data_IF_683316407971
#
_entry.id   IF_683316407971
#
_cell.length_a   1.000
_cell.length_b   1.000
_cell.length_c   1.000
_cell.angle_alpha   90.00
_cell.angle_beta   90.00
_cell.angle_gamma   90.00
#
_symmetry.space_group_name_H-M   'P 1'
#
loop_
_entity.id
_entity.type
_entity.pdbx_description
1 polymer ?
#
# COMPACT_ATOMS: atom_id res chain seq x y z
N UNK A 1 -3.61 7.99 8.45
CA UNK A 1 -4.74 7.72 7.84
C UNK A 1 -4.94 5.98 7.13
N UNK A 2 -5.69 5.43 6.32
CA UNK A 2 -5.51 4.50 5.89
C UNK A 2 -6.59 3.19 7.10
N UNK A 3 -7.05 3.46 7.87
CA UNK A 3 -7.70 2.68 8.77
C UNK A 3 -6.71 1.27 8.54
N UNK A 4 -7.07 0.45 9.13
CA UNK A 4 -6.35 -1.18 8.63
C UNK A 4 -5.96 -1.12 7.46
N UNK A 5 -6.10 -0.52 6.53
CA UNK A 5 -4.95 -0.50 5.07
C UNK A 5 -3.64 0.31 5.28
N UNK A 6 -3.11 -0.52 5.27
CA UNK A 6 -1.45 0.00 4.84
C UNK A 6 -1.19 0.29 3.86
N UNK A 7 -1.69 0.47 2.69
CA UNK A 7 -1.16 0.87 0.91
C UNK A 7 -0.52 2.08 1.57
N UNK A 8 -0.65 2.97 1.88
CA UNK A 8 -0.65 4.42 2.06
C UNK A 8 0.60 4.38 2.83
N UNK A 9 0.66 4.14 3.77
CA UNK A 9 1.92 4.02 4.59
C UNK A 9 3.40 3.09 3.90
N UNK A 10 2.90 2.53 3.17
CA UNK A 10 3.64 1.42 2.50
C UNK A 10 4.21 1.94 1.21
N UNK A 11 3.36 2.42 0.59
CA UNK A 11 3.47 3.18 -0.59
C UNK A 11 4.84 4.52 -0.91
N UNK A 12 4.25 5.27 0.57
CA UNK A 12 4.87 6.51 1.25
C UNK A 12 6.27 6.10 1.31
N UNK A 13 6.21 4.77 2.33
CA UNK A 13 7.42 4.59 2.86
C UNK A 13 8.44 4.55 1.51
N UNK A 14 8.34 3.68 1.10
CA UNK A 14 8.75 3.34 -0.93
C UNK A 14 9.12 4.63 -1.41
N UNK A 15 8.15 5.74 -1.33
CA UNK A 15 8.54 6.67 -2.16
C UNK A 15 9.17 7.65 -1.99
N UNK A 16 9.48 7.63 0.00
CA UNK A 16 10.68 8.76 0.81
C UNK A 16 11.59 7.88 1.25
N UNK A 17 12.19 6.83 1.01
CA UNK A 17 12.90 5.63 1.87
C UNK A 17 12.50 5.68 3.16
N UNK A 18 11.89 5.13 3.88
CA UNK A 18 11.59 5.50 4.77
C UNK A 18 12.30 4.22 5.45
N UNK A 19 12.96 4.87 7.10
CA UNK A 19 13.39 3.67 7.78
C UNK A 19 12.51 2.19 8.21
N UNK A 20 11.48 2.90 8.50
CA UNK A 20 10.55 1.61 9.00
C UNK A 20 9.11 1.97 8.44
N UNK A 21 7.83 1.16 8.28
CA UNK A 21 6.52 1.59 7.94
C UNK A 21 5.73 0.50 8.88
N UNK A 22 5.12 0.80 9.71
CA UNK A 22 4.34 0.26 10.51
C UNK A 22 2.77 -0.06 9.87
N UNK A 23 2.01 -1.08 9.87
CA UNK A 23 1.21 -1.11 9.49
C UNK A 23 -0.10 -2.26 9.72
N UNK A 24 -1.40 -2.76 9.71
CA UNK A 24 -1.57 -4.01 10.60
C UNK A 24 -1.55 -5.40 9.69
N UNK A 25 -1.30 -5.43 8.59
CA UNK A 25 -1.14 -6.14 7.10
C UNK A 25 0.25 -7.00 7.91
N UNK A 26 1.52 -6.78 8.57
CA UNK A 26 2.47 -6.98 8.84
C UNK A 26 2.65 -7.02 10.88
N UNK A 27 2.17 -7.68 10.97
CA UNK A 27 2.58 -7.54 13.20
C UNK A 27 3.45 -7.30 13.18
N UNK A 28 3.73 -6.52 14.19
CA UNK A 28 5.21 -6.65 14.69
C UNK A 28 4.94 -6.59 16.42
N UNK A 29 5.92 -7.19 16.85
CA UNK A 29 6.17 -7.11 18.46
C UNK A 29 7.22 -6.11 18.93
N UNK A 30 7.78 -6.49 20.07
CA UNK A 30 8.84 -5.79 20.65
C UNK A 30 10.22 -5.21 20.16
N UNK A 31 10.48 -6.79 19.90
CA UNK A 31 12.16 -6.71 19.07
C UNK A 31 11.79 -6.09 17.65
N UNK A 32 10.81 -6.35 16.85
CA UNK A 32 10.61 -5.45 15.49
C UNK A 32 11.30 -4.09 15.99
N UNK A 33 10.37 -3.45 16.99
CA UNK A 33 10.56 -2.46 17.61
C UNK A 33 12.24 -1.95 17.82
N UNK A 34 12.50 -2.32 18.56
CA UNK A 34 13.93 -2.48 19.19
C UNK A 34 14.95 -2.48 18.15
N UNK A 35 14.72 -3.73 16.82
CA UNK A 35 15.86 -4.13 15.49
C UNK A 35 15.76 -2.67 14.82
N UNK A 36 14.38 -2.31 14.45
CA UNK A 36 14.22 -0.52 13.75
C UNK A 36 15.30 0.24 14.53
N UNK A 37 15.09 0.29 15.88
CA UNK A 37 15.69 1.64 16.85
C UNK A 37 17.48 1.60 16.73
N UNK A 38 17.67 0.27 16.75
CA UNK A 38 19.44 0.21 16.65
C UNK A 38 20.08 0.04 15.27
N UNK A 39 18.77 -0.47 14.25
CA UNK A 39 19.27 0.13 12.85
C UNK A 39 19.57 1.64 12.44
N UNK A 40 18.51 2.34 13.23
CA UNK A 40 18.41 3.70 12.71
C UNK A 40 19.64 4.68 13.78
N UNK A 41 19.93 3.93 14.52
CA UNK A 41 21.10 4.71 15.58
C UNK A 41 22.47 4.15 15.09
N UNK A 42 22.43 3.17 14.37
CA UNK A 42 23.74 2.67 13.71
C UNK A 42 23.93 3.71 12.11
N UNK A 43 22.76 4.04 11.72
CA UNK A 43 22.85 4.69 10.39
C UNK A 43 22.90 6.09 10.88
N UNK A 44 22.72 6.82 11.47
CA UNK A 44 23.17 8.16 12.80
C UNK A 44 24.34 7.88 12.81
N UNK A 45 24.92 7.02 13.77
CA UNK A 45 26.16 7.19 13.95
C UNK A 45 27.42 7.47 12.62
N UNK A 46 27.02 6.91 11.39
CA UNK A 46 27.61 6.81 10.10
C UNK A 46 27.92 8.32 9.78
N UNK A 47 26.13 8.18 8.58
CA UNK A 47 26.33 9.67 7.80
C UNK A 47 25.10 10.36 7.82
N UNK A 48 24.25 9.56 7.78
CA UNK A 48 22.73 9.88 7.65
C UNK A 48 21.81 10.82 9.18
N UNK A 49 21.95 11.60 8.52
CA UNK A 49 21.61 12.83 9.47
C UNK A 49 19.54 13.13 10.02
N UNK A 50 19.57 11.98 9.05
CA UNK A 50 17.41 12.20 9.13
C UNK A 50 17.08 10.63 8.88
N UNK A 51 15.75 10.18 10.03
CA UNK A 51 15.42 8.76 10.16
C UNK A 51 14.09 9.23 9.70
N UNK A 52 13.27 8.12 8.97
CA UNK A 52 11.69 8.10 8.66
C UNK A 52 11.03 7.37 9.02
N UNK A 53 10.11 7.22 10.06
CA UNK A 53 9.07 6.28 10.58
C UNK A 53 7.59 6.22 10.42
N UNK A 54 6.99 5.63 9.31
CA UNK A 54 5.79 6.16 8.99
C UNK A 54 4.65 5.10 9.98
N UNK A 55 3.84 5.48 10.58
CA UNK A 55 2.72 4.36 11.40
C UNK A 55 1.71 4.89 10.75
N UNK A 56 0.74 3.51 9.93
CA UNK A 56 -0.57 3.69 9.92
C UNK A 56 -1.56 3.73 11.18
N UNK A 57 -2.81 4.35 10.98
CA UNK A 57 -3.70 4.64 12.16
C UNK A 57 -3.97 3.33 13.17
N UNK A 58 -4.40 2.24 12.62
CA UNK A 58 -4.72 0.94 12.75
C UNK A 58 -3.55 0.40 13.46
N UNK A 59 -2.38 0.16 12.47
CA UNK A 59 -1.45 -0.58 12.81
C UNK A 59 -1.39 -1.44 14.03
N UNK A 60 -1.69 -1.45 15.13
CA UNK A 60 -1.89 -2.11 16.50
C UNK A 60 -2.88 -1.31 17.60
N UNK A 61 -3.32 -1.82 18.44
CA UNK A 61 -3.86 -1.27 19.73
C UNK A 61 -3.09 -0.76 20.17
N UNK A 62 -2.68 -1.26 21.14
CA UNK A 62 -1.21 -1.18 22.33
C UNK A 62 -0.25 -0.38 21.56
N UNK A 63 0.32 -0.14 20.71
CA UNK A 63 1.85 0.51 19.99
C UNK A 63 1.13 1.55 19.48
N UNK A 64 0.60 2.83 19.93
CA UNK A 64 0.31 4.11 19.63
C UNK A 64 1.62 5.02 19.39
N UNK A 65 0.98 6.12 18.39
CA UNK A 65 2.16 7.21 18.00
C UNK A 65 3.40 7.39 19.02
N UNK A 66 2.30 7.61 20.62
CA UNK A 66 3.09 8.44 21.35
C UNK A 66 3.81 6.97 22.07
N UNK A 67 3.09 6.02 22.13
CA UNK A 67 4.42 5.08 22.33
C UNK A 67 5.43 4.42 21.78
N UNK A 68 5.43 4.35 20.51
CA UNK A 68 6.80 4.54 19.38
C UNK A 68 7.31 5.35 19.89
N UNK A 69 6.98 7.02 19.97
CA UNK A 69 7.46 8.10 20.28
C UNK A 69 8.37 7.86 21.58
N UNK A 70 7.75 7.54 22.28
CA UNK A 70 8.89 7.18 24.00
C UNK A 70 9.81 6.36 23.77
N UNK A 71 9.49 5.20 23.36
CA UNK A 71 10.21 4.20 22.69
C UNK A 71 11.35 4.56 22.39
N UNK A 72 11.62 5.30 21.33
CA UNK A 72 12.84 5.62 20.30
C UNK A 72 13.44 6.86 20.88
N UNK A 73 12.68 7.58 21.46
CA UNK A 73 13.60 8.45 22.34
C UNK A 73 14.13 8.17 23.65
N UNK A 74 13.77 7.36 24.11
CA UNK A 74 14.31 6.39 25.17
C UNK A 74 15.71 5.75 24.50
N UNK A 75 15.20 4.75 23.84
CA UNK A 75 16.18 3.40 23.47
C UNK A 75 17.36 4.37 22.26
N UNK A 76 17.08 5.80 21.74
CA UNK A 76 17.87 6.41 20.83
C UNK A 76 18.96 6.89 21.63
N UNK A 77 19.34 7.12 23.03
CA UNK A 77 19.85 7.22 24.04
C UNK A 77 21.30 8.37 23.69
N UNK A 78 20.28 9.58 23.41
CA UNK A 78 21.05 10.38 22.71
C UNK A 78 22.13 10.76 21.46
N UNK A 79 21.33 9.48 20.69
CA UNK A 79 21.84 9.47 19.70
C UNK A 79 20.88 10.27 18.36
N UNK A 80 19.84 10.19 18.46
CA UNK A 80 19.50 11.09 18.32
C UNK A 80 17.81 11.09 18.77
N UNK A 81 17.22 12.16 18.13
CA UNK A 81 15.67 12.80 18.93
C UNK A 81 14.75 12.59 17.98
N UNK A 82 13.18 12.29 18.50
CA UNK A 82 12.20 12.11 18.07
C UNK A 82 10.94 13.09 18.30
N UNK A 83 10.83 13.02 16.52
CA UNK A 83 9.45 14.29 16.93
C UNK A 83 8.47 13.33 15.88
N UNK A 84 7.14 13.77 16.24
CA UNK A 84 6.04 13.20 15.93
C UNK A 84 5.29 13.90 15.15
N UNK A 85 4.75 13.84 14.08
CA UNK A 85 4.10 14.94 13.49
C UNK A 85 2.73 13.70 12.68
N UNK A 86 1.66 14.03 13.16
CA UNK A 86 0.22 13.57 12.73
C UNK A 86 -0.50 14.68 11.56
N UNK A 87 -0.06 14.18 10.20
CA UNK A 87 -0.61 15.05 9.36
C UNK A 87 -2.41 14.81 9.61
N UNK A 88 -3.17 14.12 10.27
CA UNK A 88 -4.31 14.02 10.11
C UNK A 88 -5.35 14.15 9.00
N UNK A 89 -6.36 15.18 8.62
CA UNK A 89 -6.83 15.53 7.59
C UNK A 89 -5.92 16.30 6.25
N UNK A 90 -5.32 16.66 6.66
CA UNK A 90 -4.25 17.27 5.31
C UNK A 90 -3.59 15.77 4.64
N UNK A 91 -4.10 14.82 4.98
CA UNK A 91 -3.88 13.80 3.91
C UNK A 91 -4.79 13.35 2.74
N UNK A 92 -5.84 14.50 2.94
CA UNK A 92 -7.17 14.45 1.66
C UNK A 92 -6.45 15.11 0.83
N UNK A 93 -5.11 16.01 1.07
CA UNK A 93 -5.16 17.04 -0.07
C UNK A 93 -6.19 18.11 0.21
N UNK A 94 -5.65 18.79 -1.33
CA UNK A 94 -6.66 20.03 -1.19
C UNK A 94 -6.92 20.06 -2.70
N UNK A 95 -6.73 20.61 -3.88
CA UNK A 95 -6.39 20.43 -5.09
C UNK A 95 -6.46 18.83 -5.15
N UNK A 96 -7.27 18.14 -6.30
CA UNK A 96 -7.12 16.99 -6.59
C UNK A 96 -6.03 17.02 -7.57
N UNK A 97 -5.32 15.93 -7.74
CA UNK A 97 -4.16 15.99 -8.40
C UNK A 97 -4.48 16.02 -9.78
N UNK A 98 -3.15 16.06 -10.95
CA UNK A 98 -3.97 15.63 -12.60
C UNK A 98 -3.93 14.83 -12.60
N UNK A 99 -3.71 13.55 -12.43
CA UNK A 99 -3.83 12.13 -12.36
C UNK A 99 -5.24 12.20 -11.67
N UNK A 100 -5.57 11.99 -10.78
CA UNK A 100 -6.93 11.87 -9.63
C UNK A 100 -7.85 12.36 -10.61
N UNK A 101 -7.78 13.90 -11.35
CA UNK A 101 -8.73 14.51 -12.30
C UNK A 101 -9.03 13.64 -13.43
N UNK A 102 -7.98 13.25 -14.31
CA UNK A 102 -7.97 12.91 -15.66
C UNK A 102 -8.75 11.01 -15.39
N UNK A 103 -8.05 10.70 -13.98
CA UNK A 103 -8.37 9.35 -13.90
C UNK A 103 -10.22 9.51 -13.04
N UNK A 104 -10.68 10.21 -12.33
CA UNK A 104 -11.99 10.24 -11.98
C UNK A 104 -13.12 10.84 -13.70
N UNK A 105 -12.28 11.34 -14.41
CA UNK A 105 -13.29 11.78 -15.60
C UNK A 105 -13.16 10.48 -16.43
N UNK A 106 -12.09 9.28 -16.61
CA UNK A 106 -12.02 8.55 -17.49
C UNK A 106 -12.98 7.37 -16.95
N UNK A 107 -13.32 7.11 -15.40
CA UNK A 107 -14.30 6.43 -14.71
C UNK A 107 -15.50 6.89 -14.63
N UNK A 108 -16.07 8.01 -14.78
CA UNK A 108 -17.11 8.39 -14.99
C UNK A 108 -17.93 8.23 -16.67
N UNK A 109 -17.02 8.72 -16.92
CA UNK A 109 -17.25 8.66 -18.79
C UNK A 109 -17.85 6.69 -18.73
N UNK A 110 -16.56 5.46 -18.48
CA UNK A 110 -16.44 4.53 -18.35
C UNK A 110 -18.34 3.95 -17.50
N UNK A 111 -18.08 4.51 -16.71
CA UNK A 111 -19.19 4.06 -15.87
C UNK A 111 -20.82 4.42 -16.55
N UNK A 112 -21.06 5.95 -17.11
CA UNK A 112 -22.10 5.93 -18.20
C UNK A 112 -22.26 5.15 -18.89
N UNK A 113 -21.44 5.09 -19.96
CA UNK A 113 -21.30 3.64 -20.66
C UNK A 113 -21.81 2.40 -20.65
N UNK A 114 -20.90 1.89 -19.57
CA UNK A 114 -21.86 0.92 -18.87
C UNK A 114 -22.92 0.36 -18.17
N UNK A 115 -23.79 1.57 -17.83
CA UNK A 115 -25.08 1.99 -17.49
C UNK A 115 -26.21 2.02 -18.49
N UNK A 116 -25.39 2.88 -19.94
CA UNK A 116 -26.35 2.78 -21.13
C UNK A 116 -26.42 1.52 -22.09
N UNK A 117 -25.24 0.78 -21.70
CA UNK A 117 -25.40 -0.52 -22.48
C UNK A 117 -26.05 -1.62 -21.64
N UNK A 118 -25.71 -1.39 -20.05
CA UNK A 118 -26.93 -2.41 -19.40
C UNK A 118 -28.44 -2.04 -19.85
N UNK A 119 -28.71 -1.04 -19.42
CA UNK A 119 -30.26 -0.05 -19.48
C UNK A 119 -31.10 -1.07 -21.05
N UNK A 120 -29.82 -1.02 -22.27
CA UNK A 120 -30.47 -1.16 -23.45
C UNK A 120 -30.39 -2.96 -23.18
N UNK A 121 -29.61 -3.60 -22.47
CA UNK A 121 -29.83 -4.79 -22.73
C UNK A 121 -30.70 -5.48 -21.47
N UNK A 122 -31.14 -5.04 -20.44
CA UNK A 122 -32.05 -5.28 -20.10
C UNK A 122 -33.49 -4.85 -19.78
N UNK A 123 -34.15 -4.11 -20.82
CA UNK A 123 -35.04 -3.09 -20.89
C UNK A 123 -35.44 -3.95 -22.21
N UNK A 124 -36.99 -4.57 -21.80
CA UNK A 124 -37.71 -6.05 -22.55
C UNK A 124 -38.78 -5.51 -22.64
N UNK A 125 -39.72 -5.54 -23.27
CA UNK A 125 -41.02 -5.13 -23.34
C UNK A 125 -41.91 -4.86 -22.37
N UNK A 126 -41.06 -3.05 -22.16
CA UNK A 126 -42.04 -2.55 -21.17
C UNK A 126 -40.81 -2.38 -19.96
N UNK A 127 -40.40 -3.50 -19.95
CA UNK A 127 -40.11 -3.78 -18.12
C UNK A 127 -38.27 -3.74 -18.53
N UNK A 128 -37.72 -3.64 -16.92
CA UNK A 128 -36.56 -4.00 -16.39
C UNK A 128 -36.05 -5.34 -16.16
N UNK A 129 -34.99 -6.06 -16.65
CA UNK A 129 -34.53 -7.19 -16.07
C UNK A 129 -33.35 -6.87 -15.39
N UNK A 130 -33.05 -6.54 -14.43
CA UNK A 130 -32.00 -6.53 -13.88
C UNK A 130 -31.21 -7.64 -12.60
N UNK A 131 -32.00 -8.56 -12.65
CA UNK A 131 -31.84 -9.91 -11.94
C UNK A 131 -30.21 -10.80 -11.94
N UNK A 132 -29.28 -9.99 -12.92
CA UNK A 132 -27.81 -10.37 -13.02
C UNK A 132 -27.13 -10.09 -12.46
N UNK A 133 -26.25 -10.79 -11.51
CA UNK A 133 -25.36 -10.30 -10.69
C UNK A 133 -24.31 -9.20 -11.51
N UNK A 134 -24.14 -9.19 -12.83
CA UNK A 134 -23.69 -8.40 -13.50
C UNK A 134 -24.23 -6.83 -14.03
N UNK A 135 -25.43 -6.64 -13.24
CA UNK A 135 -26.16 -5.59 -13.19
C UNK A 135 -25.79 -4.67 -11.95
N UNK A 136 -25.19 -5.03 -10.99
CA UNK A 136 -24.49 -4.83 -9.99
C UNK A 136 -23.09 -4.62 -9.50
N UNK A 137 -22.20 -4.12 -10.64
CA UNK A 137 -20.91 -4.12 -10.31
C UNK A 137 -19.82 -2.81 -9.40
N UNK A 138 -18.40 -3.28 -8.89
CA UNK A 138 -18.00 -1.91 -9.00
C UNK A 138 -17.19 -1.88 -10.07
N UNK A 139 -17.01 -0.40 -10.43
CA UNK A 139 -15.78 -0.12 -11.42
C UNK A 139 -14.46 0.00 -10.78
N UNK A 140 -13.69 -0.32 -11.05
CA UNK A 140 -12.20 -0.79 -11.05
C UNK A 140 -10.83 -0.70 -11.29
N UNK A 141 -9.81 -1.12 -11.14
CA UNK A 141 -8.63 -0.92 -11.88
C UNK A 141 -8.07 -1.97 -11.34
N UNK A 142 -7.92 -3.33 -12.53
CA UNK A 142 -6.96 -4.55 -12.40
C UNK A 142 -6.02 -4.04 -13.07
N UNK A 143 -4.83 -4.16 -11.91
CA UNK A 143 -3.52 -3.75 -13.05
C UNK A 143 -3.43 -2.53 -14.15
N UNK A 144 -3.42 -3.02 -15.51
CA UNK A 144 -3.99 -1.87 -16.75
C UNK A 144 -5.18 -1.69 -17.25
N UNK A 145 -6.51 -2.24 -16.48
CA UNK A 145 -7.72 -2.43 -17.23
C UNK A 145 -8.46 -1.84 -16.59
N UNK A 146 -9.39 -1.27 -16.46
CA UNK A 146 -10.77 -1.06 -15.88
C UNK A 146 -11.66 -1.76 -16.05
N UNK A 147 -11.98 -2.83 -15.39
CA UNK A 147 -13.11 -3.82 -15.59
C UNK A 147 -14.57 -4.10 -14.29
N UNK A 148 -15.42 -4.27 -14.52
CA UNK A 148 -16.72 -4.28 -13.93
C UNK A 148 -16.72 -5.66 -13.17
N UNK A 149 -16.89 -5.10 -11.54
CA UNK A 149 -16.95 -6.97 -11.00
C UNK A 149 -18.20 -6.53 -10.19
N UNK A 150 -18.90 -7.57 -10.15
CA UNK A 150 -20.13 -8.05 -9.61
C UNK A 150 -19.74 -7.49 -8.01
N UNK A 151 -20.58 -7.19 -7.23
CA UNK A 151 -20.58 -6.82 -5.71
C UNK A 151 -20.68 -8.17 -5.43
N UNK A 152 -21.24 -9.26 -5.77
CA UNK A 152 -21.42 -10.95 -5.13
C UNK A 152 -20.50 -11.60 -4.75
N UNK A 153 -18.92 -11.20 -6.03
CA UNK A 153 -17.81 -11.60 -6.36
C UNK A 153 -17.09 -10.90 -5.05
N UNK A 154 -17.09 -10.07 -5.21
CA UNK A 154 -16.33 -8.77 -4.18
C UNK A 154 -16.52 -8.96 -2.87
N UNK A 155 -17.93 -9.70 -2.46
CA UNK A 155 -18.33 -9.86 -1.09
C UNK A 155 -17.42 -11.01 -0.46
N UNK A 156 -17.07 -11.70 -1.09
CA UNK A 156 -16.01 -13.01 -0.88
C UNK A 156 -15.11 -12.89 -0.50
N UNK A 157 -14.32 -11.74 -1.35
CA UNK A 157 -12.90 -11.17 -1.01
C UNK A 157 -13.00 -10.22 -0.51
N UNK A 158 -13.63 -10.12 0.51
CA UNK A 158 -13.69 -8.49 1.09
C UNK A 158 -13.84 -9.15 2.93
N UNK A 159 -13.14 -8.67 3.46
CA UNK A 159 -13.22 -8.69 5.15
C UNK A 159 -14.24 -6.92 5.51
N UNK A 160 -15.36 -7.49 5.82
CA UNK A 160 -16.11 -6.51 5.96
C UNK A 160 -15.90 -5.96 6.98
N UNK A 161 -15.06 -6.62 8.17
CA UNK A 161 -15.22 -5.96 9.84
C UNK A 161 -13.90 -5.32 9.75
N UNK A 162 -12.45 -5.34 9.26
CA UNK A 162 -11.11 -4.38 9.08
C UNK A 162 -11.64 -3.54 7.35
N UNK A 163 -13.36 -3.57 7.34
CA UNK A 163 -13.90 -3.06 5.41
C UNK A 163 -12.40 -3.00 4.33
N UNK A 164 -11.48 -3.92 4.11
CA UNK A 164 -10.27 -3.73 3.52
C UNK A 164 -10.67 -5.43 2.54
N UNK A 165 -9.82 -5.46 1.07
CA UNK A 165 -9.25 -6.59 0.66
C UNK A 165 -8.73 -7.56 1.79
N UNK A 166 -9.29 -8.76 1.50
CA UNK A 166 -8.17 -9.96 1.82
C UNK A 166 -7.17 -10.33 1.81
N UNK A 167 -6.99 -10.00 0.63
CA UNK A 167 -5.35 -10.33 -0.16
C UNK A 167 -5.00 -8.42 -0.43
N UNK A 168 -3.79 -8.37 -0.24
CA UNK A 168 -3.15 -6.93 -0.34
C UNK A 168 -2.50 -6.71 -1.66
N UNK A 169 -2.76 -6.66 -2.76
CA UNK A 169 -1.34 -6.48 -4.20
C UNK A 169 0.12 -5.66 -3.53
N UNK A 170 -0.12 -4.44 -2.59
CA UNK A 170 0.87 -4.38 -3.22
C UNK A 170 2.06 -4.80 -1.36
N UNK A 171 1.24 -6.01 -0.99
CA UNK A 171 2.32 -6.51 -0.17
C UNK A 171 3.87 -6.79 -0.18
N UNK A 172 3.78 -7.52 -1.45
CA UNK A 172 5.10 -8.21 -2.79
C UNK A 172 5.70 -6.98 -3.03
N UNK A 173 5.86 -5.15 -2.34
CA UNK A 173 6.40 -4.36 -2.51
C UNK A 173 7.33 -4.20 -0.97
N UNK A 174 6.71 -4.78 -0.18
CA UNK A 174 7.44 -4.16 1.27
C UNK A 174 8.64 -4.82 1.33
N UNK A 175 9.36 -5.73 0.32
CA UNK A 175 10.20 -6.16 1.03
C UNK A 175 11.87 -5.09 0.31
N UNK A 176 10.78 -4.13 -1.03
CA UNK A 176 11.83 -3.23 -1.14
C UNK A 176 11.94 -2.18 -0.25
N UNK A 177 11.51 -1.95 0.83
CA UNK A 177 11.08 -0.81 2.15
C UNK A 177 12.51 -1.38 2.73
N UNK A 178 13.00 -2.73 3.10
CA UNK A 178 13.74 -2.89 3.76
C UNK A 178 14.98 -2.84 3.34
N UNK A 179 15.23 -2.95 1.63
CA UNK A 179 15.65 -3.16 0.83
C UNK A 179 16.79 -1.20 0.65
N UNK A 180 16.01 -0.39 0.51
CA UNK A 180 15.46 0.44 0.38
C UNK A 180 16.38 1.35 1.44
N UNK A 181 15.69 0.71 3.08
CA UNK A 181 16.34 1.17 4.14
C UNK A 181 17.88 0.26 4.59
N UNK A 182 18.24 -0.72 3.64
CA UNK A 182 19.42 -0.61 3.92
C UNK A 182 19.35 -1.83 5.64
N UNK A 183 18.59 -2.54 5.31
CA UNK A 183 18.97 -3.19 6.67
C UNK A 183 19.73 -5.00 6.05
N UNK A 184 20.38 -5.31 6.60
CA UNK A 184 21.02 -6.86 6.85
C UNK A 184 20.19 -7.73 6.82
N UNK A 185 19.59 -7.89 5.34
CA UNK A 185 18.43 -8.85 4.84
C UNK A 185 19.10 -10.12 4.69
N UNK A 186 18.69 -11.23 4.74
CA UNK A 186 19.22 -12.50 3.96
C UNK A 186 17.87 -12.94 2.72
N UNK A 187 18.59 -12.49 1.46
CA UNK A 187 18.09 -12.17 0.50
C UNK A 187 17.28 -13.95 -0.29
N UNK A 188 17.99 -14.66 0.35
CA UNK A 188 17.56 -16.14 0.49
C UNK A 188 16.15 -16.54 0.31
N UNK A 189 15.83 -16.00 1.42
CA UNK A 189 14.41 -15.86 2.22
C UNK A 189 13.31 -15.65 1.33
N UNK A 190 13.21 -14.37 0.33
CA UNK A 190 12.25 -13.86 -0.35
C UNK A 190 12.38 -14.01 -1.84
N UNK A 191 13.45 -14.18 -2.45
CA UNK A 191 13.51 -14.89 -3.82
C UNK A 191 14.22 -16.69 -4.06
N UNK A 192 12.99 -17.10 -4.73
CA UNK A 192 13.49 -18.38 -4.59
C UNK A 192 14.11 -18.69 -5.98
N UNK A 193 15.65 -17.51 -6.05
CA UNK A 193 15.94 -18.40 -7.14
C UNK A 193 17.38 -17.19 -7.28
N UNK A 194 18.67 -17.84 -7.80
CA UNK A 194 19.91 -16.72 -7.66
C UNK A 194 20.01 -15.39 -8.39
N UNK A 195 20.04 -14.56 -7.65
CA UNK A 195 20.03 -13.24 -8.36
C UNK A 195 21.50 -12.90 -8.52
N UNK A 196 20.66 -12.98 -10.15
CA UNK A 196 22.34 -12.69 -11.19
C UNK A 196 22.03 -10.38 -11.69
N UNK A 197 22.91 -10.46 -11.67
CA UNK A 197 23.39 -9.28 -11.95
C UNK A 197 22.76 -8.85 -13.54
N UNK A 198 21.79 -8.36 -13.64
CA UNK A 198 20.85 -8.12 -14.68
C UNK A 198 22.45 -7.12 -15.64
N UNK A 199 23.03 -7.67 -16.72
CA UNK A 199 24.16 -6.77 -17.37
C UNK A 199 23.36 -6.47 -18.66
N UNK A 200 23.50 -5.60 -19.53
CA UNK A 200 22.94 -5.23 -20.93
C UNK A 200 23.04 -6.59 -21.98
N UNK A 201 23.74 -7.36 -21.53
CA UNK A 201 24.08 -8.96 -22.53
C UNK A 201 22.84 -9.59 -21.74
N UNK A 202 22.59 -10.14 -20.38
CA UNK A 202 21.75 -10.97 -20.91
C UNK A 202 19.85 -10.59 -21.01
N UNK A 203 19.91 -9.53 -21.69
CA UNK A 203 18.78 -9.17 -22.11
C UNK A 203 18.58 -9.66 -23.31
N UNK A 204 19.86 -9.51 -24.32
CA UNK A 204 20.00 -10.11 -25.26
C UNK A 204 19.66 -11.44 -25.53
N UNK A 205 19.67 -12.10 -25.10
CA UNK A 205 19.69 -13.55 -24.66
C UNK A 205 18.28 -14.43 -24.87
N UNK A 206 17.56 -13.71 -24.55
CA UNK A 206 15.78 -14.15 -24.43
C UNK A 206 14.87 -13.57 -25.50
N UNK A 207 15.53 -12.23 -26.34
CA UNK A 207 14.65 -12.15 -27.67
C UNK A 207 14.34 -13.55 -28.62
N UNK A 208 13.78 -14.38 -28.25
CA UNK A 208 13.08 -15.15 -29.51
C UNK A 208 11.42 -14.65 -29.48
N UNK A 209 11.61 -13.54 -29.70
CA UNK A 209 10.42 -12.86 -30.25
C UNK A 209 10.48 -11.75 -30.71
#
# INVERSE_FOLDING_TARGET
MGGFCGYLATSTGIAVGADAAYIFEDPFNIHDLKTNVEHLAEKMKKDIQRGLVLRNEKCHENYTTDFIHRLYSSEGKGIFDCRVNVLGHLQQGGAPSPFDRNFGTKLGVRAIQWISERLTENFRQGRVFANSPDTACVLGLNRKVISFNPVTELKAVTDFEHRMPKVQWWSDLRPMLKMLAKYQTSFCEYVPGEIEHVTRRSISIDSGF
#
